data_IF_567231628580
#
_entry.id   IF_567231628580
#
_cell.length_a   1.000
_cell.length_b   1.000
_cell.length_c   1.000
_cell.angle_alpha   90.00
_cell.angle_beta   90.00
_cell.angle_gamma   90.00
#
_symmetry.space_group_name_H-M   'P 1'
#
loop_
_entity.id
_entity.type
_entity.pdbx_description
1 polymer ?
#
# COMPACT_ATOMS: atom_id res chain seq x y z
N UNK A 1 13.69 26.91 19.39
CA UNK A 1 15.26 26.94 19.31
C UNK A 1 15.83 25.61 18.66
N UNK A 2 16.02 26.11 17.14
CA UNK A 2 16.95 25.56 16.02
C UNK A 2 16.15 24.44 15.64
N UNK A 3 15.54 24.35 14.32
CA UNK A 3 15.37 24.01 13.37
C UNK A 3 15.96 24.27 12.23
N UNK A 4 17.43 24.30 12.14
CA UNK A 4 18.60 24.33 11.34
C UNK A 4 19.69 23.29 10.87
N UNK A 5 18.94 22.18 9.88
CA UNK A 5 20.31 21.34 9.65
C UNK A 5 19.40 20.92 8.21
N UNK A 6 20.27 20.44 7.06
CA UNK A 6 19.68 20.43 5.86
C UNK A 6 18.44 19.36 5.82
N UNK A 7 17.45 19.78 5.88
CA UNK A 7 15.87 19.04 5.41
C UNK A 7 16.66 18.00 4.57
N UNK A 8 17.72 17.81 4.02
CA UNK A 8 17.66 17.13 2.48
C UNK A 8 18.97 16.63 2.74
N UNK A 9 19.12 15.03 1.80
CA UNK A 9 20.39 14.25 2.20
C UNK A 9 20.71 13.29 0.78
N UNK A 10 21.87 13.76 0.68
CA UNK A 10 22.54 13.26 -0.62
C UNK A 10 23.38 14.48 -1.47
N UNK A 11 24.19 14.04 -1.93
CA UNK A 11 25.24 15.26 -3.08
C UNK A 11 24.71 15.70 -3.93
N UNK A 12 23.49 15.42 -3.91
CA UNK A 12 22.32 16.69 -4.93
C UNK A 12 21.33 16.85 -4.61
N UNK A 13 20.83 16.96 -3.21
CA UNK A 13 19.81 17.59 -2.42
C UNK A 13 18.42 17.42 -3.00
N UNK A 14 18.02 16.25 -3.44
CA UNK A 14 16.95 15.76 -3.84
C UNK A 14 15.76 14.95 -3.09
N UNK A 15 16.71 14.32 -2.06
CA UNK A 15 16.10 13.50 -0.66
C UNK A 15 15.51 14.17 0.21
N UNK A 16 14.29 14.36 0.64
CA UNK A 16 13.79 14.86 1.99
C UNK A 16 14.44 13.81 3.13
N UNK A 17 14.76 13.65 4.03
CA UNK A 17 14.95 13.54 4.93
C UNK A 17 14.04 12.85 6.34
N UNK A 18 12.99 13.60 5.84
CA UNK A 18 11.77 12.65 6.82
C UNK A 18 11.11 11.69 6.15
N UNK A 19 11.08 11.62 4.44
CA UNK A 19 10.97 10.69 3.71
C UNK A 19 11.63 9.43 3.54
N UNK A 20 13.05 9.89 3.72
CA UNK A 20 13.88 9.10 3.36
C UNK A 20 13.97 7.90 5.18
N UNK A 21 14.37 8.61 6.16
CA UNK A 21 14.48 7.94 7.02
C UNK A 21 12.88 7.12 7.40
N UNK A 22 11.82 7.48 6.98
CA UNK A 22 10.44 6.83 6.95
C UNK A 22 10.19 5.51 6.33
N UNK A 23 10.78 6.04 5.23
CA UNK A 23 11.51 4.91 4.52
C UNK A 23 11.99 3.25 4.55
N UNK A 24 13.20 4.08 5.05
CA UNK A 24 14.14 3.17 6.02
C UNK A 24 13.68 2.28 7.33
N UNK A 25 12.45 2.80 7.92
CA UNK A 25 11.96 2.33 9.43
C UNK A 25 11.08 1.85 8.38
N UNK A 26 10.41 1.69 7.47
CA UNK A 26 9.53 0.73 6.90
C UNK A 26 10.05 -0.42 6.73
N UNK A 27 11.23 -0.81 5.91
CA UNK A 27 12.17 -1.55 5.62
C UNK A 27 12.58 -2.35 6.60
N UNK A 28 13.24 -1.81 8.02
CA UNK A 28 13.34 -2.18 8.91
C UNK A 28 12.18 -3.28 9.45
N UNK A 29 11.22 -2.46 9.55
CA UNK A 29 9.75 -3.18 10.35
C UNK A 29 9.47 -4.99 9.04
N UNK A 30 9.80 -4.10 7.92
CA UNK A 30 9.33 -5.02 6.82
C UNK A 30 10.56 -6.91 6.78
N UNK A 31 11.80 -6.50 7.18
CA UNK A 31 12.83 -7.63 7.23
C UNK A 31 12.96 -7.99 8.90
N UNK A 32 11.94 -7.34 9.61
CA UNK A 32 12.04 -8.08 11.09
C UNK A 32 12.73 -7.51 12.18
N UNK A 33 13.46 -6.34 11.82
CA UNK A 33 14.04 -5.19 12.65
C UNK A 33 13.56 -4.85 13.43
N UNK A 34 12.28 -5.36 14.21
CA UNK A 34 11.76 -4.14 15.28
C UNK A 34 12.09 -3.33 15.94
N UNK A 35 13.01 -3.58 16.70
CA UNK A 35 13.97 -3.36 17.67
C UNK A 35 14.33 -1.72 16.96
N UNK A 36 15.43 -1.94 16.28
CA UNK A 36 15.88 -0.91 15.33
C UNK A 36 15.23 0.42 14.74
N UNK A 37 13.91 -0.42 14.26
CA UNK A 37 12.87 0.38 13.31
C UNK A 37 12.82 0.97 14.90
N UNK A 38 12.20 0.57 15.84
CA UNK A 38 11.43 1.40 17.11
C UNK A 38 12.55 2.82 17.40
N UNK A 39 13.52 2.07 17.87
CA UNK A 39 15.43 2.93 18.15
C UNK A 39 15.31 4.02 16.91
N UNK A 40 15.08 3.76 15.88
CA UNK A 40 15.40 4.82 14.74
C UNK A 40 14.22 5.90 14.85
N UNK A 41 12.93 5.45 15.08
CA UNK A 41 11.39 6.35 15.70
C UNK A 41 12.09 7.30 16.15
N UNK A 42 12.50 6.99 17.82
CA UNK A 42 13.04 7.49 18.33
C UNK A 42 14.21 8.83 18.80
N UNK A 43 15.06 8.08 18.30
CA UNK A 43 16.56 8.97 17.63
C UNK A 43 16.41 9.72 16.84
N UNK A 44 15.55 9.55 15.47
CA UNK A 44 14.97 10.89 14.76
C UNK A 44 14.19 11.30 15.00
N UNK A 45 13.66 11.54 15.57
CA UNK A 45 12.27 11.74 16.00
C UNK A 45 11.14 11.77 14.80
N UNK A 46 10.87 10.68 14.07
CA UNK A 46 10.32 10.56 12.91
C UNK A 46 9.72 9.31 12.62
N UNK A 47 8.36 9.49 12.60
CA UNK A 47 7.33 7.84 12.84
C UNK A 47 7.12 7.59 11.78
N UNK A 48 7.09 6.29 11.21
CA UNK A 48 6.56 5.86 10.12
C UNK A 48 5.40 6.13 10.00
N UNK A 49 4.22 5.93 10.60
CA UNK A 49 3.09 6.72 10.38
C UNK A 49 2.60 7.02 11.35
N UNK A 50 1.48 7.71 11.47
CA UNK A 50 0.48 8.11 13.10
C UNK A 50 -0.03 7.12 13.30
N UNK A 51 -0.04 7.05 15.02
CA UNK A 51 -0.36 6.18 15.83
C UNK A 51 -2.24 5.52 15.10
N UNK A 52 -2.80 6.38 14.97
CA UNK A 52 -4.21 6.78 14.30
C UNK A 52 -4.17 5.42 12.90
N UNK A 53 -3.14 5.46 11.96
CA UNK A 53 -3.41 5.06 11.06
C UNK A 53 -2.76 3.86 11.47
N UNK A 54 -1.44 3.62 12.36
CA UNK A 54 -1.41 2.26 12.78
C UNK A 54 -2.07 1.80 12.95
N UNK A 55 -3.55 2.09 14.31
CA UNK A 55 -4.77 1.87 14.58
C UNK A 55 -6.04 1.19 13.42
N UNK A 56 -5.85 2.29 12.61
CA UNK A 56 -7.12 2.10 11.56
C UNK A 56 -6.69 0.65 10.37
N UNK A 57 -4.68 -0.14 10.55
CA UNK A 57 -4.57 -0.72 9.89
C UNK A 57 -5.16 -2.30 10.62
N UNK A 58 -4.73 -1.90 11.93
CA UNK A 58 -5.49 -2.75 12.38
C UNK A 58 -6.69 -3.58 12.99
N UNK A 59 -7.63 -2.23 12.99
CA UNK A 59 -8.83 -2.94 13.23
C UNK A 59 -9.47 -3.13 11.49
N UNK A 60 -9.10 -2.96 10.29
CA UNK A 60 -9.10 -3.51 9.25
C UNK A 60 -8.85 -4.85 9.13
N UNK A 61 -7.90 -5.50 9.70
CA UNK A 61 -7.08 -6.67 9.41
C UNK A 61 -8.15 -7.76 10.52
N UNK A 62 -8.61 -6.89 11.82
CA UNK A 62 -9.35 -7.23 13.19
C UNK A 62 -10.68 -7.89 11.95
N UNK A 63 -11.34 -6.92 11.55
CA UNK A 63 -12.70 -6.72 10.67
C UNK A 63 -13.73 -5.74 11.72
N UNK A 64 -13.18 -4.72 12.61
CA UNK A 64 -13.87 -3.63 13.27
C UNK A 64 -14.13 -2.60 12.65
N UNK A 65 -15.03 -2.66 11.65
CA UNK A 65 -15.25 -1.61 10.34
C UNK A 65 -16.00 -0.76 10.94
N UNK A 66 -16.58 -0.39 11.94
CA UNK A 66 -17.11 0.65 11.88
C UNK A 66 -16.31 1.60 13.23
N UNK A 67 -15.45 0.81 13.78
CA UNK A 67 -14.11 1.26 14.64
C UNK A 67 -13.39 2.00 13.22
N UNK A 68 -13.24 1.22 12.41
CA UNK A 68 -12.07 1.92 11.36
C UNK A 68 -12.30 2.93 10.51
N UNK A 69 -13.61 3.21 10.44
CA UNK A 69 -14.50 4.01 9.81
C UNK A 69 -14.18 5.46 10.68
N UNK A 70 -14.20 5.46 11.82
CA UNK A 70 -14.51 6.63 12.71
C UNK A 70 -12.95 6.75 12.93
N UNK A 71 -11.81 6.35 13.52
CA UNK A 71 -10.77 6.46 13.16
C UNK A 71 -10.36 7.02 12.08
N UNK A 72 -10.55 6.52 10.57
CA UNK A 72 -10.08 7.32 9.32
C UNK A 72 -11.15 8.88 9.24
N UNK A 73 -11.95 9.18 10.05
CA UNK A 73 -12.73 10.26 10.05
C UNK A 73 -11.79 11.30 10.92
N UNK A 74 -11.04 10.96 11.95
CA UNK A 74 -10.00 11.45 13.10
C UNK A 74 -9.23 12.01 11.88
N UNK A 75 -8.40 11.35 10.77
CA UNK A 75 -7.67 11.60 9.61
C UNK A 75 -7.50 13.15 9.27
N UNK A 76 -7.43 14.10 9.89
CA UNK A 76 -7.74 15.56 8.94
C UNK A 76 -7.01 15.98 7.75
N UNK A 77 -6.20 14.97 7.18
CA UNK A 77 -5.15 15.14 6.33
C UNK A 77 -5.82 14.48 5.29
N UNK A 78 -6.65 13.56 5.15
CA UNK A 78 -7.28 12.86 3.81
C UNK A 78 -8.70 13.89 3.49
N UNK A 79 -8.34 13.90 2.28
CA UNK A 79 -9.04 14.80 1.47
C UNK A 79 -11.06 13.99 1.77
N UNK A 80 -11.77 15.06 1.62
CA UNK A 80 -13.13 14.11 1.39
C UNK A 80 -13.58 13.21 0.24
N UNK A 81 -13.26 13.16 -0.60
CA UNK A 81 -13.09 12.12 -1.73
C UNK A 81 -12.59 11.15 -1.55
N UNK A 82 -11.05 11.17 -0.81
CA UNK A 82 -10.42 9.90 -0.98
C UNK A 82 -10.92 9.15 0.57
N UNK A 83 -11.23 10.18 1.38
CA UNK A 83 -12.26 9.72 2.59
C UNK A 83 -13.79 8.79 2.13
N UNK A 84 -13.99 9.39 1.79
CA UNK A 84 -15.64 8.82 1.07
C UNK A 84 -15.41 7.20 -0.17
N UNK A 85 -14.15 7.57 -0.61
CA UNK A 85 -13.90 6.20 -1.28
C UNK A 85 -13.25 5.32 -0.58
N UNK A 86 -12.42 5.54 0.37
CA UNK A 86 -11.88 4.84 1.40
C UNK A 86 -13.20 4.26 2.34
N UNK A 87 -13.99 4.66 2.71
CA UNK A 87 -14.92 4.67 3.71
C UNK A 87 -16.10 3.47 2.53
N UNK A 88 -16.17 3.71 1.11
CA UNK A 88 -16.77 2.69 0.46
C UNK A 88 -16.27 1.37 0.08
N UNK A 89 -15.02 1.36 0.29
CA UNK A 89 -14.47 0.46 0.13
C UNK A 89 -14.85 -0.73 1.70
N UNK A 90 -14.22 0.41 2.69
CA UNK A 90 -14.63 -0.41 3.87
C UNK A 90 -16.23 -1.16 4.00
N UNK A 91 -17.18 -0.34 3.20
CA UNK A 91 -18.57 -0.78 3.63
C UNK A 91 -18.55 -2.08 2.63
N UNK A 92 -18.32 -1.79 1.21
CA UNK A 92 -18.31 -2.78 0.15
C UNK A 92 -17.70 -3.97 0.78
N UNK A 93 -16.26 -4.27 1.41
CA UNK A 93 -15.90 -4.94 1.78
C UNK A 93 -16.84 -6.03 2.98
N UNK A 94 -17.39 -5.27 4.17
CA UNK A 94 -18.05 -5.07 5.35
C UNK A 94 -18.96 -6.13 4.98
N UNK A 95 -19.88 -5.66 3.58
CA UNK A 95 -21.32 -5.84 3.02
C UNK A 95 -21.21 -7.48 2.05
N UNK A 96 -19.66 -7.84 1.68
CA UNK A 96 -19.67 -8.84 1.77
C UNK A 96 -19.23 -10.14 2.93
N UNK A 97 -18.71 -9.70 3.75
CA UNK A 97 -18.97 -10.53 4.69
C UNK A 97 -20.07 -10.76 4.97
N UNK A 98 -20.84 -9.63 5.35
CA UNK A 98 -22.26 -10.09 5.59
C UNK A 98 -23.13 -10.93 4.83
N UNK A 99 -22.71 -10.90 3.37
CA UNK A 99 -23.57 -11.82 2.04
C UNK A 99 -22.87 -13.22 2.65
N UNK A 100 -21.73 -13.54 2.73
CA UNK A 100 -20.85 -14.49 3.43
C UNK A 100 -21.76 -15.01 4.57
N UNK A 101 -22.06 -14.39 5.20
CA UNK A 101 -22.95 -14.88 6.69
C UNK A 101 -24.18 -15.48 5.98
N UNK A 102 -24.65 -15.26 4.88
CA UNK A 102 -26.16 -15.13 5.16
C UNK A 102 -27.05 -14.06 5.68
N UNK A 103 -26.60 -13.12 6.25
CA UNK A 103 -27.29 -12.11 6.79
C UNK A 103 -27.46 -10.83 5.91
N UNK A 104 -28.67 -11.19 4.91
CA UNK A 104 -29.09 -10.22 3.58
C UNK A 104 -29.69 -9.07 4.06
N UNK A 105 -30.50 -9.13 5.46
CA UNK A 105 -31.00 -7.87 6.21
C UNK A 105 -29.81 -6.77 6.67
N UNK A 106 -28.85 -7.51 7.23
CA UNK A 106 -28.11 -5.88 7.47
C UNK A 106 -27.06 -5.18 6.07
N UNK A 107 -26.98 -6.61 5.41
CA UNK A 107 -26.28 -5.77 3.73
C UNK A 107 -27.14 -5.08 3.35
N UNK A 108 -28.37 -5.35 3.69
CA UNK A 108 -29.35 -4.30 2.81
C UNK A 108 -29.65 -3.00 3.24
N UNK A 109 -29.50 -2.87 4.63
CA UNK A 109 -29.11 -1.52 5.50
C UNK A 109 -27.74 -0.79 5.20
N UNK A 110 -26.86 -1.39 5.42
CA UNK A 110 -25.46 -1.21 4.49
C UNK A 110 -25.81 -0.23 3.49
N UNK A 111 -26.40 -0.84 2.56
CA UNK A 111 -26.12 -0.45 0.95
C UNK A 111 -27.42 0.95 0.88
N UNK A 112 -28.50 0.66 1.45
CA UNK A 112 -29.07 1.28 2.14
C UNK A 112 -29.30 3.14 2.41
N UNK A 113 -28.40 2.59 3.67
CA UNK A 113 -27.86 3.62 4.08
C UNK A 113 -26.65 4.62 3.85
N UNK A 114 -25.42 4.19 4.37
CA UNK A 114 -24.27 4.97 4.11
C UNK A 114 -23.93 4.43 2.67
N UNK A 115 -23.92 3.62 1.92
CA UNK A 115 -23.21 3.52 0.67
C UNK A 115 -23.79 4.49 -0.15
N UNK A 116 -25.44 4.69 0.19
CA UNK A 116 -26.12 5.50 -1.09
C UNK A 116 -25.63 6.99 -0.51
N UNK A 117 -25.45 7.16 0.37
CA UNK A 117 -25.07 8.73 0.97
C UNK A 117 -23.75 8.56 0.66
N UNK A 118 -22.37 8.13 0.23
CA UNK A 118 -21.58 8.26 -0.12
C UNK A 118 -21.10 8.56 -1.32
N UNK A 119 -22.47 8.51 -2.61
CA UNK A 119 -22.12 8.89 -4.01
C UNK A 119 -21.21 8.65 -4.33
N UNK A 120 -20.39 7.70 -4.36
CA UNK A 120 -18.82 7.45 -5.11
C UNK A 120 -19.21 6.55 -6.70
N UNK A 121 -20.35 5.91 -6.63
CA UNK A 121 -20.53 5.11 -7.71
C UNK A 121 -21.50 4.06 -7.69
N UNK A 122 -23.04 5.04 -8.16
CA UNK A 122 -24.20 4.28 -8.73
C UNK A 122 -24.15 2.98 -9.18
N UNK A 123 -23.12 2.98 -10.53
CA UNK A 123 -23.50 1.69 -11.47
C UNK A 123 -22.76 0.19 -10.13
N UNK A 124 -21.78 0.45 -9.26
CA UNK A 124 -21.15 -0.52 -8.65
C UNK A 124 -22.14 -0.77 -7.24
N UNK A 125 -23.01 0.50 -7.06
CA UNK A 125 -24.21 0.55 -6.09
C UNK A 125 -25.56 -0.91 -6.80
N UNK A 126 -25.74 -0.16 -7.75
CA UNK A 126 -26.59 -1.21 -9.17
C UNK A 126 -26.08 -2.61 -8.84
N UNK A 127 -24.82 -2.97 -9.27
CA UNK A 127 -23.99 -4.75 -9.39
C UNK A 127 -24.14 -4.83 -7.85
N UNK A 128 -24.05 -4.42 -7.15
CA UNK A 128 -23.62 -4.99 -5.18
C UNK A 128 -25.62 -5.69 -5.02
N UNK A 129 -26.29 -4.39 -5.61
CA UNK A 129 -27.76 -4.48 -5.61
C UNK A 129 -28.55 -5.91 -6.25
N UNK A 130 -27.85 -5.94 -7.15
CA UNK A 130 -27.90 -7.17 -8.07
C UNK A 130 -27.74 -8.30 -7.40
N UNK A 131 -26.09 -8.74 -6.74
CA UNK A 131 -25.67 -9.69 -5.87
C UNK A 131 -26.90 -10.14 -4.62
N UNK A 132 -27.69 -9.27 -4.07
CA UNK A 132 -28.31 -9.87 -2.89
C UNK A 132 -29.66 -10.40 -4.03
N UNK A 133 -30.15 -10.58 -5.38
CA UNK A 133 -30.76 -11.13 -5.94
C UNK A 133 -31.17 -12.48 -6.51
N UNK A 134 -29.25 -12.19 -7.17
CA UNK A 134 -28.96 -12.82 -7.90
C UNK A 134 -27.95 -14.23 -7.62
N UNK A 135 -28.33 -15.47 -6.77
CA UNK A 135 -27.60 -16.42 -6.12
C UNK A 135 -26.00 -16.88 -6.88
N UNK A 136 -26.38 -16.68 -8.60
CA UNK A 136 -25.38 -17.43 -9.79
C UNK A 136 -23.91 -15.63 -9.65
N UNK A 137 -24.91 -14.56 -9.27
CA UNK A 137 -24.14 -13.72 -9.73
C UNK A 137 -23.02 -13.65 -8.37
N UNK A 138 -23.53 -14.02 -6.79
CA UNK A 138 -23.10 -13.73 -5.93
C UNK A 138 -21.98 -14.88 -5.66
N UNK A 139 -22.11 -15.95 -6.26
CA UNK A 139 -20.89 -16.96 -6.78
C UNK A 139 -19.87 -16.69 -7.22
N UNK A 140 -20.23 -16.31 -8.43
CA UNK A 140 -19.27 -15.56 -9.56
C UNK A 140 -18.14 -14.45 -8.97
N UNK A 141 -18.70 -13.25 -8.09
CA UNK A 141 -18.39 -12.59 -7.54
C UNK A 141 -17.45 -12.06 -6.44
N UNK A 142 -18.38 -13.29 -5.34
CA UNK A 142 -17.24 -13.75 -4.10
C UNK A 142 -16.44 -15.20 -4.77
N UNK A 143 -16.38 -16.07 -5.30
CA UNK A 143 -15.04 -16.43 -6.01
C UNK A 143 -14.08 -15.33 -6.31
N UNK A 144 -14.02 -14.45 -6.74
CA UNK A 144 -12.87 -13.62 -7.30
C UNK A 144 -12.01 -13.02 -5.37
N UNK A 145 -13.45 -12.46 -4.69
CA UNK A 145 -13.32 -12.08 -2.79
C UNK A 145 -12.42 -12.89 -2.16
N UNK A 146 -13.02 -14.68 -2.24
CA UNK A 146 -13.09 -15.15 -1.03
C UNK A 146 -11.47 -15.98 -1.08
N UNK A 147 -10.97 -15.07 0.56
CA UNK A 147 -10.43 -15.36 1.08
C UNK A 147 -9.74 -14.23 2.55
N UNK A 148 -10.39 -14.98 3.39
CA UNK A 148 -10.70 -14.03 4.62
C UNK A 148 -10.17 -13.61 5.46
N UNK A 149 -8.82 -14.09 5.17
CA UNK A 149 -7.66 -12.76 5.54
C UNK A 149 -7.10 -11.98 4.33
N UNK A 150 -7.30 -12.77 2.98
CA UNK A 150 -6.51 -12.18 1.90
C UNK A 150 -7.46 -11.02 1.16
N UNK A 151 -8.63 -11.40 1.77
CA UNK A 151 -9.72 -10.48 0.91
C UNK A 151 -9.51 -8.85 2.19
N UNK A 152 -9.04 -8.96 3.39
CA UNK A 152 -8.75 -7.65 4.12
C UNK A 152 -7.17 -7.60 3.93
N UNK A 153 -6.10 -7.79 3.22
CA UNK A 153 -5.29 -7.74 2.86
C UNK A 153 -5.35 -6.80 1.86
N UNK A 154 -5.82 -7.64 0.37
CA UNK A 154 -6.64 -6.85 -0.40
C UNK A 154 -7.02 -5.65 -0.39
N UNK A 155 -7.83 -5.79 0.73
CA UNK A 155 -8.48 -4.32 0.98
C UNK A 155 -7.74 -2.98 1.70
N UNK A 156 -6.57 -3.65 2.11
CA UNK A 156 -6.04 -2.74 2.74
C UNK A 156 -4.60 -2.08 1.22
N UNK A 157 -4.63 -3.18 1.01
CA UNK A 157 -3.86 -2.43 -0.51
C UNK A 157 -4.60 -1.67 -1.02
N UNK A 158 -6.20 -1.72 -1.90
CA UNK A 158 -6.56 -0.97 -2.11
C UNK A 158 -7.04 0.84 -1.72
N UNK A 159 -6.76 0.31 -0.30
CA UNK A 159 -7.13 1.78 0.58
C UNK A 159 -5.84 2.32 0.39
N UNK A 160 -4.24 1.75 0.45
CA UNK A 160 -2.94 2.34 0.13
C UNK A 160 -3.01 2.80 -0.77
N UNK A 161 -4.02 2.55 -2.24
CA UNK A 161 -3.57 3.20 -3.59
C UNK A 161 -4.49 4.68 -3.83
N UNK A 162 -5.75 4.72 -2.40
CA UNK A 162 -6.87 6.03 -2.68
C UNK A 162 -6.20 6.86 -1.70
N UNK A 163 -5.53 6.38 -0.09
CA UNK A 163 -4.83 7.18 0.92
C UNK A 163 -3.46 7.83 0.20
N UNK A 164 -3.09 8.67 0.41
CA UNK A 164 -2.27 10.01 -0.03
C UNK A 164 -0.56 9.16 0.74
N UNK A 165 0.44 8.80 -0.13
CA UNK A 165 1.91 8.12 0.25
C UNK A 165 2.01 8.61 1.43
N UNK A 166 2.09 9.98 1.44
CA UNK A 166 2.32 10.85 2.70
C UNK A 166 1.66 10.35 3.77
N UNK A 167 0.28 9.93 4.17
CA UNK A 167 -0.20 8.89 4.97
C UNK A 167 0.43 8.11 5.74
N UNK A 168 0.19 7.24 4.59
CA UNK A 168 0.31 5.61 4.19
C UNK A 168 0.97 5.62 3.37
N UNK A 169 2.04 5.08 3.72
CA UNK A 169 3.83 4.80 2.67
C UNK A 169 3.05 3.39 2.30
N UNK A 170 3.10 3.45 0.53
CA UNK A 170 3.21 1.86 -0.16
C UNK A 170 3.97 0.85 0.34
N UNK A 171 3.91 -0.39 0.90
CA UNK A 171 4.53 -1.67 1.01
C UNK A 171 5.72 -1.53 0.36
N UNK A 172 7.43 -2.09 0.99
CA UNK A 172 8.37 -1.84 0.09
C UNK A 172 8.87 -1.01 -0.61
N UNK A 173 8.58 -0.29 -0.32
CA UNK A 173 8.85 1.07 -1.03
C UNK A 173 10.30 1.76 -0.97
N UNK A 174 11.29 1.05 0.01
CA UNK A 174 12.70 1.08 -0.42
C UNK A 174 13.19 0.25 -1.37
N UNK A 175 12.85 -0.98 -1.55
CA UNK A 175 13.09 -2.17 -2.34
C UNK A 175 12.64 -1.85 -3.83
N UNK A 176 11.53 -0.96 -3.78
CA UNK A 176 10.97 -0.95 -5.16
C UNK A 176 12.01 0.52 -5.57
N UNK A 177 12.37 1.14 -4.67
CA UNK A 177 13.08 2.01 -5.60
C UNK A 177 14.27 1.72 -5.58
N UNK A 178 15.05 0.94 -4.57
CA UNK A 178 16.54 0.36 -5.06
C UNK A 178 16.48 -0.62 -6.79
N UNK A 179 15.21 -1.81 -6.15
CA UNK A 179 15.23 -2.22 -7.69
C UNK A 179 15.63 -0.83 -8.98
N UNK A 180 14.35 -0.37 -9.41
CA UNK A 180 14.52 0.88 -10.43
C UNK A 180 15.95 1.48 -10.27
N UNK A 181 16.36 1.91 -9.16
CA UNK A 181 17.95 2.22 -9.60
C UNK A 181 18.89 1.07 -10.22
N UNK A 182 18.86 -0.23 -9.78
CA UNK A 182 19.47 -1.55 -10.62
C UNK A 182 19.14 -1.63 -11.85
N UNK A 183 17.85 -1.74 -12.49
CA UNK A 183 17.39 -1.68 -13.69
C UNK A 183 17.55 -0.09 -14.64
N UNK A 184 17.66 1.22 -13.82
CA UNK A 184 18.52 2.22 -14.55
C UNK A 184 19.91 2.12 -14.73
N UNK A 185 20.49 1.10 -14.03
CA UNK A 185 22.27 0.94 -14.24
C UNK A 185 21.99 0.21 -15.06
N UNK A 186 21.14 -1.31 -15.23
CA UNK A 186 21.05 -2.25 -16.42
C UNK A 186 21.24 -1.27 -17.74
N UNK A 187 20.02 -0.39 -17.83
CA UNK A 187 19.43 0.17 -19.11
C UNK A 187 20.89 0.68 -19.50
N UNK A 188 21.45 1.78 -18.69
CA UNK A 188 22.52 2.44 -18.95
C UNK A 188 23.81 1.74 -19.18
N UNK A 189 23.94 0.92 -19.40
CA UNK A 189 25.18 0.00 -19.49
C UNK A 189 25.36 -0.73 -21.00
N UNK A 190 26.13 0.12 -21.61
CA UNK A 190 26.60 -0.07 -23.16
C UNK A 190 26.79 -1.07 -23.71
N UNK A 191 28.04 -2.17 -22.93
CA UNK A 191 28.06 -3.50 -22.98
C UNK A 191 27.11 -4.42 -22.46
N UNK A 192 26.45 -4.20 -21.88
CA UNK A 192 25.92 -5.26 -21.33
C UNK A 192 25.75 -6.74 -21.39
N UNK A 193 26.40 -7.67 -20.69
CA UNK A 193 26.70 -9.14 -21.29
C UNK A 193 26.82 -9.95 -19.93
N UNK A 194 26.58 -9.74 -18.74
CA UNK A 194 26.14 -10.49 -17.57
C UNK A 194 25.05 -11.06 -17.49
N UNK A 195 25.10 -11.80 -17.45
CA UNK A 195 23.67 -12.32 -16.10
C UNK A 195 23.18 -11.40 -15.16
N UNK A 196 21.76 -12.04 -15.24
CA UNK A 196 21.21 -11.21 -14.64
C UNK A 196 21.37 -11.05 -12.72
N UNK A 197 22.17 -12.17 -12.32
CA UNK A 197 22.72 -11.56 -11.11
C UNK A 197 23.72 -11.72 -11.03
N UNK A 198 24.09 -10.32 -11.22
CA UNK A 198 25.46 -10.06 -11.54
C UNK A 198 25.39 -8.45 -10.97
N UNK A 199 24.22 -7.81 -10.59
CA UNK A 199 24.18 -6.75 -10.63
C UNK A 199 24.68 -6.64 -8.69
N UNK A 200 25.38 -5.45 -8.36
CA UNK A 200 25.28 -5.42 -6.79
C UNK A 200 24.99 -3.87 -6.30
N UNK A 201 24.30 -4.25 -4.91
CA UNK A 201 23.90 -3.20 -4.47
C UNK A 201 25.55 -2.22 -4.04
N UNK A 202 26.63 -2.37 -4.01
CA UNK A 202 27.81 -2.14 -3.36
C UNK A 202 28.46 -1.34 -4.50
N UNK A 203 28.30 -1.32 -5.77
CA UNK A 203 29.21 -0.35 -6.61
C UNK A 203 28.54 -0.77 -8.10
N UNK A 204 28.01 0.29 -9.02
CA UNK A 204 27.22 0.47 -10.47
C UNK A 204 27.97 -0.54 -10.84
N UNK A 205 26.68 -1.30 -11.58
CA UNK A 205 26.91 -1.67 -12.67
C UNK A 205 27.47 -1.40 -13.76
N UNK A 206 28.71 -1.90 -14.13
CA UNK A 206 29.31 -1.21 -15.74
C UNK A 206 30.18 -3.12 -16.25
N UNK A 207 29.58 -3.35 -17.64
CA UNK A 207 29.93 -4.54 -17.97
C UNK A 207 31.24 -3.78 -19.24
N UNK A 208 32.47 -4.12 -19.61
CA UNK A 208 33.21 -4.04 -20.04
C UNK A 208 33.43 -4.64 -22.02
N UNK A 209 33.65 -3.92 -22.62
CA UNK A 209 34.34 -4.45 -23.52
C UNK A 209 34.66 -5.89 -24.18
N UNK A 210 35.65 -6.43 -23.29
CA UNK A 210 35.86 -7.27 -22.63
C UNK A 210 35.16 -7.81 -22.95
N UNK A 211 34.35 -7.57 -22.03
CA UNK A 211 32.97 -9.39 -21.92
C UNK A 211 32.20 -9.53 -22.69
N UNK A 212 32.64 -9.02 -24.08
CA UNK A 212 31.80 -8.77 -25.59
C UNK A 212 31.81 -10.48 -26.12
N UNK A 213 30.72 -11.32 -26.55
CA UNK A 213 30.95 -13.15 -26.69
C UNK A 213 32.29 -12.73 -28.03
N UNK A 214 33.18 -13.66 -27.82
CA UNK A 214 33.85 -13.20 -29.60
C UNK A 214 34.07 -14.63 -29.94
N UNK A 215 32.85 -15.19 -29.61
CA UNK A 215 33.09 -16.84 -30.36
C UNK A 215 31.11 -16.93 -30.01
N UNK A 216 31.19 -17.74 -31.55
CA UNK A 216 29.73 -18.15 -31.38
C UNK A 216 29.48 -19.81 -31.10
N UNK A 217 28.42 -20.50 -30.31
CA UNK A 217 27.89 -21.79 -30.48
C UNK A 217 27.44 -22.33 -31.65
N UNK A 218 28.82 -22.93 -31.99
CA UNK A 218 28.18 -23.71 -33.64
C UNK A 218 28.12 -25.49 -33.38
#
# INVERSE_FOLDING_TARGET
MEMSSSDKVGTKDLIRRCEFVRVIIQSLYSLGYWKSASLLEEESRIMLQSPEISLFQSQILEGKWDESIATLDCIRELSPEARNSAVFLILQQKFWEYLDRNDTSEALVILRGRMSQLGVDKGKLHMLACCLISRSKREEIGRKLKGGDDSRRKLLNELRLIIPPSIMIPEGRLEHLVELALLLQHERCIYHNSPKDSISLYSDHHCGPDQIPTQTLQ
#
